data_IF_330887205239
#
_entry.id   IF_330887205239
#
_cell.length_a   1.000
_cell.length_b   1.000
_cell.length_c   1.000
_cell.angle_alpha   90.00
_cell.angle_beta   90.00
_cell.angle_gamma   90.00
#
_symmetry.space_group_name_H-M   'P 1'
#
loop_
_entity.id
_entity.type
_entity.pdbx_description
1 polymer ?
#
# COMPACT_ATOMS: atom_id res chain seq x y z
N UNK A 1 2.52 -8.45 -14.39
CA UNK A 1 3.80 -9.31 -14.20
C UNK A 1 4.12 -9.46 -12.98
N UNK A 2 4.49 -8.34 -12.11
CA UNK A 2 5.23 -8.80 -10.54
C UNK A 2 4.30 -9.29 -9.46
N UNK A 3 2.71 -9.48 -9.43
CA UNK A 3 2.14 -9.93 -8.77
C UNK A 3 2.14 -11.27 -8.83
N UNK A 4 2.59 -11.87 -10.34
CA UNK A 4 2.37 -13.24 -10.75
C UNK A 4 3.83 -13.80 -10.09
N UNK A 5 4.73 -13.28 -10.15
CA UNK A 5 5.80 -13.97 -9.92
C UNK A 5 5.60 -14.69 -8.26
N UNK A 6 6.76 -15.99 -8.46
CA UNK A 6 6.97 -16.84 -7.21
C UNK A 6 7.60 -16.14 -6.38
N UNK A 7 7.15 -16.49 -5.16
CA UNK A 7 8.40 -15.64 -3.90
C UNK A 7 10.17 -16.23 -4.12
N UNK A 8 10.04 -17.37 -4.46
CA UNK A 8 11.31 -18.00 -4.94
C UNK A 8 12.20 -16.74 -6.00
N UNK A 9 11.20 -16.49 -6.80
CA UNK A 9 11.61 -15.54 -7.92
C UNK A 9 11.87 -13.93 -7.26
N UNK A 10 10.95 -13.64 -6.40
CA UNK A 10 10.43 -12.15 -6.38
C UNK A 10 10.21 -12.20 -4.76
N UNK A 11 11.59 -11.81 -4.05
CA UNK A 11 12.12 -11.01 -2.80
C UNK A 11 11.70 -10.02 -2.76
N UNK A 12 11.97 -8.84 -1.92
CA UNK A 12 12.12 -7.51 -1.25
C UNK A 12 12.92 -6.53 -2.37
N UNK A 13 14.10 -7.39 -2.40
CA UNK A 13 15.51 -6.39 -2.98
C UNK A 13 15.08 -6.38 -4.62
N UNK A 14 14.68 -8.04 -5.08
CA UNK A 14 14.41 -7.91 -6.70
C UNK A 14 13.24 -7.01 -6.81
N UNK A 15 12.24 -6.67 -6.35
CA UNK A 15 11.02 -6.12 -6.50
C UNK A 15 11.65 -4.24 -6.40
N UNK A 16 12.61 -4.33 -5.65
CA UNK A 16 13.32 -2.99 -5.33
C UNK A 16 13.99 -2.61 -6.92
N UNK A 17 14.74 -3.65 -7.28
CA UNK A 17 15.90 -4.00 -8.65
C UNK A 17 14.40 -3.70 -9.67
N UNK A 18 13.32 -4.22 -9.87
CA UNK A 18 12.53 -3.59 -10.72
C UNK A 18 12.13 -2.55 -10.86
N UNK A 19 11.71 -1.79 -9.73
CA UNK A 19 11.90 -0.07 -9.94
C UNK A 19 12.66 0.63 -10.39
N UNK A 20 13.83 0.19 -9.91
CA UNK A 20 15.13 0.90 -10.47
C UNK A 20 14.93 0.61 -11.94
N UNK A 21 14.74 -0.36 -12.42
CA UNK A 21 14.88 -0.40 -14.04
C UNK A 21 13.51 0.31 -15.08
N UNK A 22 11.99 0.03 -13.98
CA UNK A 22 11.22 1.07 -14.50
C UNK A 22 11.69 2.17 -14.69
N UNK A 23 11.98 2.93 -12.97
CA UNK A 23 12.89 4.05 -12.88
C UNK A 23 14.10 4.72 -14.59
N UNK A 24 15.08 3.75 -14.66
CA UNK A 24 15.65 3.88 -16.17
C UNK A 24 14.49 4.20 -17.12
N UNK A 25 13.67 3.53 -17.66
CA UNK A 25 13.11 2.98 -18.52
C UNK A 25 12.27 4.13 -18.68
N UNK A 26 11.60 4.89 -17.80
CA UNK A 26 11.00 6.29 -17.83
C UNK A 26 11.66 7.40 -17.54
N UNK A 27 12.45 7.57 -16.71
CA UNK A 27 13.17 8.69 -16.41
C UNK A 27 12.75 9.18 -14.90
N UNK A 28 12.14 8.55 -14.54
CA UNK A 28 12.15 8.69 -13.46
C UNK A 28 13.19 8.38 -12.22
N UNK A 29 13.90 9.75 -11.11
CA UNK A 29 14.77 8.77 -9.84
C UNK A 29 14.50 7.37 -9.07
N UNK A 30 15.14 6.63 -8.69
CA UNK A 30 14.66 5.46 -7.73
C UNK A 30 15.59 5.70 -7.01
N UNK A 31 15.48 5.47 -5.65
CA UNK A 31 16.61 5.41 -4.47
C UNK A 31 16.00 3.63 -3.30
N UNK A 32 17.10 3.29 -3.30
CA UNK A 32 16.36 2.09 -2.39
C UNK A 32 17.23 2.37 -1.30
N UNK A 33 16.73 1.85 -0.01
CA UNK A 33 17.24 1.65 1.43
C UNK A 33 17.20 0.73 1.58
N UNK A 34 18.41 0.15 1.51
CA UNK A 34 18.53 -1.03 2.40
C UNK A 34 18.30 -1.29 4.11
N UNK A 35 18.58 -2.39 4.33
CA UNK A 35 18.43 -2.76 6.60
C UNK A 35 18.78 -1.63 6.97
N UNK A 36 20.23 -1.05 7.15
CA UNK A 36 21.37 -0.48 7.47
C UNK A 36 20.66 0.70 7.16
N UNK A 37 19.85 1.18 6.71
CA UNK A 37 18.99 2.61 5.99
C UNK A 37 17.73 2.68 6.96
N UNK A 38 17.11 1.52 6.44
CA UNK A 38 16.09 1.53 7.55
C UNK A 38 15.72 1.54 8.56
N UNK A 39 17.31 1.03 9.46
CA UNK A 39 17.50 0.91 11.06
C UNK A 39 17.66 2.74 11.63
N UNK A 40 18.60 2.77 10.67
CA UNK A 40 18.83 4.63 11.00
C UNK A 40 17.62 5.10 11.15
N UNK A 41 16.70 5.32 10.20
CA UNK A 41 15.55 6.13 9.89
C UNK A 41 14.10 5.62 10.91
N UNK A 42 14.71 4.60 12.12
CA UNK A 42 13.89 3.70 12.74
C UNK A 42 12.50 3.01 12.43
N UNK A 43 12.26 2.81 11.26
CA UNK A 43 11.11 2.06 10.83
C UNK A 43 11.08 0.73 11.13
N UNK A 44 9.88 1.09 12.73
CA UNK A 44 9.60 -0.10 13.80
C UNK A 44 9.31 -0.96 12.72
N UNK A 45 8.14 -0.95 12.08
CA UNK A 45 6.80 -1.95 11.46
C UNK A 45 7.42 -2.58 11.00
N UNK A 46 8.19 -1.94 9.38
CA UNK A 46 8.89 -2.72 8.63
C UNK A 46 9.87 -3.25 9.22
N UNK A 47 10.66 -3.14 9.95
CA UNK A 47 11.65 -3.98 11.39
C UNK A 47 11.35 -5.59 11.70
N UNK A 48 10.24 -4.86 12.20
CA UNK A 48 9.65 -6.17 13.15
C UNK A 48 8.84 -7.26 12.23
N UNK A 49 8.30 -6.40 11.39
CA UNK A 49 7.71 -7.72 10.37
C UNK A 49 8.54 -8.75 9.40
N UNK A 50 9.84 -7.81 9.50
CA UNK A 50 11.12 -8.66 8.81
C UNK A 50 11.60 -9.66 9.79
N UNK A 51 11.60 -9.77 11.07
CA UNK A 51 12.27 -10.47 12.11
C UNK A 51 12.47 -11.88 11.65
N UNK A 52 11.24 -12.14 11.04
CA UNK A 52 10.83 -13.51 10.96
C UNK A 52 11.57 -14.34 9.29
N UNK A 53 12.08 -13.34 8.54
CA UNK A 53 12.79 -13.28 7.49
C UNK A 53 14.19 -13.22 7.39
N UNK A 54 14.75 -14.59 6.67
CA UNK A 54 15.89 -14.31 6.09
C UNK A 54 16.46 -13.50 5.13
N UNK A 55 15.54 -12.96 4.36
CA UNK A 55 15.94 -12.04 3.25
C UNK A 55 15.25 -10.09 3.80
N UNK A 56 16.42 -9.58 3.14
CA UNK A 56 16.33 -8.20 4.31
C UNK A 56 14.92 -7.49 3.24
N UNK A 57 14.57 -6.28 4.08
CA UNK A 57 13.51 -5.69 3.73
C UNK A 57 14.49 -4.52 3.08
N UNK A 58 13.66 -4.01 1.93
CA UNK A 58 13.46 -2.66 1.27
C UNK A 58 12.81 -1.48 1.63
N UNK A 59 13.33 -0.35 1.57
CA UNK A 59 12.37 0.51 1.34
C UNK A 59 12.57 1.79 0.46
N UNK A 60 11.70 1.46 -1.18
CA UNK A 60 11.98 2.64 -2.12
C UNK A 60 11.40 3.77 -2.58
N UNK A 61 11.94 4.55 -2.67
CA UNK A 61 12.07 5.72 -3.14
C UNK A 61 11.55 6.19 -4.23
N UNK A 62 10.69 6.59 -5.36
CA UNK A 62 10.80 6.87 -6.54
C UNK A 62 10.24 8.36 -6.68
N UNK A 63 10.85 9.14 -7.62
CA UNK A 63 10.45 10.72 -7.68
C UNK A 63 10.78 11.17 -9.47
N UNK A 64 9.05 11.49 -9.96
CA UNK A 64 9.11 11.81 -10.68
C UNK A 64 8.88 13.35 -10.59
N UNK A 65 9.98 14.24 -11.23
CA UNK A 65 9.89 16.03 -11.03
C UNK A 65 9.93 16.14 -12.04
N UNK A 66 9.02 16.09 -13.06
CA UNK A 66 9.41 16.83 -14.47
C UNK A 66 9.54 18.47 -14.37
N UNK A 67 10.23 19.32 -15.33
CA UNK A 67 10.46 20.50 -15.50
C UNK A 67 9.29 20.98 -16.30
N UNK A 68 7.93 21.84 -15.48
CA UNK A 68 7.25 22.78 -15.78
C UNK A 68 6.01 21.75 -15.15
N UNK A 69 6.42 21.12 -13.84
CA UNK A 69 5.30 20.45 -13.06
C UNK A 69 4.27 21.48 -12.20
N UNK A 70 3.06 21.49 -12.83
CA UNK A 70 2.04 22.00 -12.41
C UNK A 70 1.58 22.01 -10.66
N UNK A 71 1.86 21.18 -9.55
CA UNK A 71 1.52 21.11 -8.50
C UNK A 71 3.54 21.25 -8.12
N UNK A 72 3.40 22.39 -6.83
CA UNK A 72 4.39 22.92 -5.79
C UNK A 72 4.45 21.55 -4.93
N UNK A 73 3.74 20.93 -4.18
CA UNK A 73 3.65 19.55 -3.69
C UNK A 73 3.73 18.78 -4.24
N UNK A 74 4.16 17.24 -4.22
CA UNK A 74 3.63 16.60 -4.95
C UNK A 74 2.74 15.31 -4.21
N UNK A 75 1.81 14.44 -5.37
CA UNK A 75 1.21 13.66 -5.08
C UNK A 75 1.84 12.48 -4.74
N UNK A 76 1.95 11.92 -3.58
CA UNK A 76 2.63 10.55 -3.36
C UNK A 76 1.58 9.45 -3.31
N UNK A 77 2.61 8.37 -3.79
CA UNK A 77 1.73 6.81 -4.17
C UNK A 77 2.53 6.22 -2.78
N UNK A 78 1.49 5.47 -2.21
CA UNK A 78 2.03 4.74 -1.14
C UNK A 78 1.66 3.00 -1.34
N UNK A 79 2.29 2.11 -1.67
CA UNK A 79 1.75 0.59 -1.70
C UNK A 79 2.82 -0.52 -1.09
N UNK A 80 1.56 -0.94 -0.50
CA UNK A 80 2.02 -2.67 0.30
C UNK A 80 2.70 -3.53 -0.97
N UNK A 81 4.18 -3.28 0.20
CA UNK A 81 5.14 -4.47 -0.71
C UNK A 81 5.29 -5.84 0.12
N UNK A 82 4.09 -6.73 0.99
CA UNK A 82 4.39 -7.74 1.13
C UNK A 82 4.46 -8.97 0.13
N UNK A 83 6.15 -9.19 -0.59
CA UNK A 83 6.29 -10.23 -1.38
C UNK A 83 5.77 -11.57 -1.37
N UNK A 84 5.33 -11.93 0.33
CA UNK A 84 4.67 -13.15 0.38
C UNK A 84 4.31 -12.86 2.10
N UNK A 85 2.90 -13.43 2.10
CA UNK A 85 2.55 -13.39 3.22
C UNK A 85 2.17 -14.53 4.00
N UNK A 86 2.64 -15.21 4.82
CA UNK A 86 1.86 -16.24 5.52
C UNK A 86 1.59 -16.27 6.72
N UNK A 87 1.41 -14.70 7.28
CA UNK A 87 0.52 -14.65 8.18
C UNK A 87 1.62 -14.27 9.53
N UNK A 88 2.72 -15.19 9.59
CA UNK A 88 3.47 -15.18 10.57
C UNK A 88 3.12 -15.84 11.86
N UNK A 89 3.45 -15.44 13.06
CA UNK A 89 3.03 -16.71 13.82
C UNK A 89 1.31 -16.63 13.86
N UNK A 90 0.17 -15.72 13.48
CA UNK A 90 -1.02 -15.87 13.19
C UNK A 90 -1.15 -16.50 11.89
N UNK A 91 -0.45 -17.53 12.06
CA UNK A 91 -0.35 -18.51 10.38
C UNK A 91 -1.80 -18.38 10.02
N UNK A 92 -1.73 -18.26 8.21
CA UNK A 92 -2.59 -18.46 7.29
C UNK A 92 -3.11 -20.09 7.25
N UNK A 93 -3.74 -20.43 6.94
CA UNK A 93 -4.59 -21.73 6.50
C UNK A 93 -3.91 -21.86 5.30
N UNK A 94 -3.15 -22.97 4.33
CA UNK A 94 -2.93 -23.10 3.01
C UNK A 94 -3.58 -23.07 1.74
N UNK A 95 -4.64 -23.63 1.55
CA UNK A 95 -5.65 -23.76 0.70
C UNK A 95 -6.17 -22.55 0.48
N UNK A 96 -6.34 -21.71 -0.46
CA UNK A 96 -7.61 -20.41 -0.33
C UNK A 96 -6.87 -19.48 0.00
N UNK A 97 -6.00 -19.95 1.08
CA UNK A 97 -5.24 -18.42 1.59
C UNK A 97 -3.66 -18.32 1.17
N UNK A 98 -2.88 -19.07 1.70
CA UNK A 98 -1.41 -18.70 2.16
C UNK A 98 -1.04 -18.64 0.59
N UNK A 99 -1.79 -19.72 -0.12
CA UNK A 99 -1.43 -20.52 -1.65
C UNK A 99 -1.20 -19.43 -2.77
N UNK A 100 -1.68 -18.04 -2.26
CA UNK A 100 -1.57 -17.23 -3.49
C UNK A 100 -1.52 -16.08 -2.80
N UNK A 101 -1.03 -15.81 -1.30
CA UNK A 101 -0.52 -14.65 -1.03
C UNK A 101 1.44 -13.86 -1.21
N UNK A 102 1.80 -14.09 -2.53
CA UNK A 102 2.59 -13.75 -3.53
C UNK A 102 1.95 -12.52 -3.74
N UNK A 103 0.58 -12.33 -4.16
CA UNK A 103 -0.40 -11.47 -4.48
C UNK A 103 -0.15 -10.38 -3.28
N UNK A 104 0.62 -10.72 -2.30
CA UNK A 104 0.57 -9.26 -1.33
C UNK A 104 1.10 -8.31 -1.75
N UNK A 105 1.90 -7.97 -2.53
CA UNK A 105 2.51 -6.86 -3.04
C UNK A 105 1.84 -6.31 -4.15
N UNK A 106 0.63 -6.51 -4.23
CA UNK A 106 -0.18 -5.56 -4.81
C UNK A 106 -0.12 -3.98 -4.99
N UNK A 107 -0.34 -3.68 -3.76
CA UNK A 107 -0.35 -2.38 -3.77
C UNK A 107 1.26 -1.56 -4.26
N UNK A 108 2.77 -2.27 -3.76
CA UNK A 108 3.41 -1.84 -4.58
C UNK A 108 3.85 -1.93 -6.53
N UNK A 109 2.94 -2.66 -6.53
CA UNK A 109 2.71 -2.65 -8.26
C UNK A 109 2.25 -1.85 -9.05
N UNK A 110 1.15 -1.40 -7.93
CA UNK A 110 -0.11 -0.52 -8.52
C UNK A 110 1.26 0.90 -8.54
N UNK A 111 1.57 1.45 -7.51
CA UNK A 111 2.79 2.88 -7.20
C UNK A 111 3.79 2.41 -8.33
N UNK A 112 4.33 1.39 -8.79
CA UNK A 112 5.77 1.12 -9.64
C UNK A 112 4.71 1.54 -11.25
N UNK A 113 3.98 0.92 -11.69
CA UNK A 113 3.09 1.38 -12.76
C UNK A 113 2.92 2.40 -13.05
N UNK A 114 1.92 3.07 -12.15
CA UNK A 114 1.38 4.34 -12.34
C UNK A 114 2.38 5.40 -12.34
N UNK A 115 3.62 5.15 -11.78
CA UNK A 115 4.68 6.35 -12.01
C UNK A 115 5.20 6.24 -12.83
N UNK A 116 5.43 4.66 -13.78
CA UNK A 116 6.13 4.59 -15.09
C UNK A 116 5.44 5.08 -16.30
N UNK A 117 3.97 4.86 -15.96
CA UNK A 117 2.91 5.17 -16.77
C UNK A 117 2.78 7.30 -17.33
N UNK A 118 2.75 7.79 -15.29
CA UNK A 118 3.19 9.04 -15.86
C UNK A 118 4.46 9.48 -16.48
N UNK A 119 5.29 8.97 -15.78
CA UNK A 119 6.56 9.46 -17.41
C UNK A 119 6.52 9.48 -17.98
N UNK A 120 6.04 8.02 -18.64
CA UNK A 120 6.25 7.95 -19.90
C UNK A 120 5.45 8.95 -20.78
N UNK A 121 4.03 8.99 -20.19
CA UNK A 121 2.84 10.34 -20.81
C UNK A 121 2.89 11.28 -20.44
N UNK A 122 4.53 11.75 -20.01
CA UNK A 122 5.03 13.06 -19.53
C UNK A 122 4.05 14.20 -18.91
N UNK A 123 3.31 13.41 -18.23
CA UNK A 123 2.21 13.85 -16.98
C UNK A 123 3.15 15.53 -16.45
N UNK A 124 2.77 16.49 -16.20
CA UNK A 124 3.12 17.59 -16.06
C UNK A 124 3.10 17.48 -14.20
N UNK A 125 3.13 16.14 -13.61
CA UNK A 125 3.11 16.69 -12.32
C UNK A 125 4.23 15.89 -11.34
N UNK A 126 4.42 16.91 -10.33
CA UNK A 126 5.49 16.45 -9.35
C UNK A 126 4.83 14.60 -8.60
N UNK A 127 5.48 13.40 -8.92
CA UNK A 127 4.93 12.64 -8.02
C UNK A 127 6.06 11.81 -7.44
N UNK A 128 5.82 10.86 -6.26
CA UNK A 128 6.35 10.18 -5.31
C UNK A 128 5.74 9.06 -5.19
N UNK A 129 6.76 7.89 -5.32
CA UNK A 129 6.03 6.67 -5.01
C UNK A 129 7.11 6.03 -3.78
N UNK A 130 6.66 5.69 -2.81
CA UNK A 130 7.09 5.19 -1.53
C UNK A 130 6.21 3.40 -1.77
N UNK A 131 7.61 2.64 -1.35
CA UNK A 131 7.30 1.25 -1.28
C UNK A 131 7.77 0.83 0.24
N UNK A 132 7.47 0.35 0.67
CA UNK A 132 8.14 -0.48 2.18
C UNK A 132 7.92 -2.09 1.39
N UNK A 133 8.91 -3.01 1.76
CA UNK A 133 9.16 -4.14 1.05
C UNK A 133 9.67 -5.10 1.93
N UNK A 134 8.73 -6.40 2.41
CA UNK A 134 9.43 -7.56 2.93
C UNK A 134 8.59 -9.10 2.82
N UNK A 135 8.98 -9.93 3.46
CA UNK A 135 8.22 -10.45 3.56
C UNK A 135 7.22 -11.44 4.55
N UNK A 136 6.38 -11.09 5.11
CA UNK A 136 6.19 -11.75 6.92
C UNK A 136 5.81 -13.00 6.37
N UNK A 137 6.75 -13.86 7.80
CA UNK A 137 7.29 -15.64 7.82
C UNK A 137 7.42 -15.71 9.11
N UNK A 138 7.28 -17.38 9.29
CA UNK A 138 7.44 -18.05 10.81
C UNK A 138 8.67 -18.22 10.95
N UNK A 139 9.79 -17.71 12.10
CA UNK A 139 10.50 -18.11 12.39
C UNK A 139 10.98 -17.77 13.88
N UNK A 140 12.25 -18.65 14.11
CA UNK A 140 12.43 -18.48 15.77
C UNK A 140 12.44 -16.30 16.23
N UNK A 141 13.18 -15.91 15.20
CA UNK A 141 13.13 -14.92 15.37
C UNK A 141 11.83 -13.59 15.48
N UNK A 142 10.92 -14.49 14.82
CA UNK A 142 9.91 -13.40 14.30
C UNK A 142 9.19 -12.94 15.12
N UNK A 143 8.08 -11.86 15.04
CA UNK A 143 7.59 -11.07 16.62
C UNK A 143 6.15 -11.39 16.62
N UNK A 144 5.72 -11.34 17.72
CA UNK A 144 4.30 -12.50 18.34
C UNK A 144 3.57 -11.51 18.74
N UNK A 145 1.74 -11.82 18.93
CA UNK A 145 1.44 -11.53 19.36
C UNK A 145 1.09 -11.40 20.56
N UNK A 146 1.25 -10.06 21.32
CA UNK A 146 1.85 -9.28 22.71
C UNK A 146 2.90 -8.17 22.64
N UNK A 147 3.71 -8.38 21.26
CA UNK A 147 4.90 -7.80 21.15
C UNK A 147 4.67 -6.46 20.98
N UNK A 148 5.33 -5.24 21.86
CA UNK A 148 4.89 -4.04 21.36
C UNK A 148 6.21 -3.48 20.51
N UNK A 149 5.27 -2.73 19.52
CA UNK A 149 6.25 -2.40 18.35
C UNK A 149 6.75 -0.69 18.46
N UNK A 150 7.72 0.22 18.76
CA UNK A 150 7.90 1.38 18.32
C UNK A 150 8.15 1.78 16.91
N UNK A 151 7.23 2.84 16.25
CA UNK A 151 6.90 2.64 15.34
C UNK A 151 8.25 3.69 14.53
N UNK A 152 8.47 4.28 13.16
CA UNK A 152 9.24 5.49 13.08
C UNK A 152 8.25 6.73 13.31
N UNK A 153 7.48 6.55 14.04
CA UNK A 153 6.89 8.18 14.07
C UNK A 153 6.90 8.56 15.59
N UNK A 154 7.33 7.30 16.79
CA UNK A 154 7.91 7.52 17.80
C UNK A 154 6.79 6.65 18.95
N UNK A 155 5.62 6.65 18.10
CA UNK A 155 4.34 5.79 18.46
C UNK A 155 4.63 4.04 18.89
N UNK A 156 3.63 3.87 19.84
CA UNK A 156 4.09 2.37 20.27
C UNK A 156 2.38 2.03 19.35
N UNK A 157 3.04 0.52 19.10
CA UNK A 157 1.97 -0.84 18.45
C UNK A 157 1.76 -1.67 19.01
N UNK A 158 0.45 -2.03 19.71
CA UNK A 158 0.38 -3.84 20.47
C UNK A 158 0.29 -4.24 19.51
N UNK A 159 0.81 -5.14 19.22
CA UNK A 159 0.53 -6.87 18.26
C UNK A 159 -0.42 -7.42 19.01
N UNK A 160 -1.60 -7.62 18.48
CA UNK A 160 -2.33 -8.72 18.31
C UNK A 160 -2.66 -9.85 17.58
N UNK A 161 -2.54 -9.20 16.07
CA UNK A 161 -2.02 -10.31 14.97
C UNK A 161 -1.20 -10.04 14.43
N UNK A 162 -0.13 -11.24 13.87
CA UNK A 162 0.80 -10.58 12.84
C UNK A 162 0.43 -10.82 11.42
N UNK A 163 -0.72 -11.11 11.21
CA UNK A 163 -1.64 -11.39 9.37
C UNK A 163 -1.73 -9.98 9.56
N UNK A 164 -1.58 -9.13 10.33
CA UNK A 164 -2.11 -7.61 10.56
C UNK A 164 -0.74 -6.79 10.06
N UNK A 165 0.43 -7.69 9.59
CA UNK A 165 1.58 -7.09 9.07
C UNK A 165 1.50 -5.64 8.29
N UNK A 166 0.55 -5.72 6.96
CA UNK A 166 0.94 -4.67 5.92
C UNK A 166 0.57 -3.31 6.75
N UNK A 167 -0.04 -2.94 7.59
CA UNK A 167 -0.58 -1.68 7.66
C UNK A 167 0.74 -1.07 9.26
N UNK A 168 1.30 -2.29 9.54
CA UNK A 168 2.80 -2.08 10.05
C UNK A 168 3.66 -1.35 9.25
N UNK A 169 4.27 -1.78 8.09
CA UNK A 169 4.89 -1.39 7.26
C UNK A 169 4.59 -0.38 6.23
N UNK A 170 3.40 -0.09 6.13
CA UNK A 170 2.60 1.25 5.68
C UNK A 170 2.45 2.22 6.54
N UNK A 171 2.36 2.02 8.18
CA UNK A 171 2.34 3.59 8.74
C UNK A 171 3.96 3.44 8.66
N UNK A 172 5.00 3.15 8.75
CA UNK A 172 6.39 3.87 9.12
C UNK A 172 6.44 4.80 7.01
N UNK A 173 5.65 4.08 6.24
CA UNK A 173 6.01 4.98 4.33
C UNK A 173 5.25 5.82 4.83
N UNK A 174 4.03 6.03 5.33
CA UNK A 174 2.82 7.06 5.63
C UNK A 174 3.55 8.26 6.18
N UNK A 175 4.17 7.99 7.47
CA UNK A 175 5.02 8.62 8.37
C UNK A 175 6.01 9.22 7.13
N UNK A 176 6.77 8.34 6.73
CA UNK A 176 8.08 9.06 6.22
C UNK A 176 7.84 10.13 5.25
N UNK A 177 6.33 9.63 4.76
CA UNK A 177 5.68 10.84 3.79
C UNK A 177 5.48 12.33 4.09
N UNK A 178 5.48 12.31 5.24
CA UNK A 178 5.52 13.73 6.00
C UNK A 178 6.28 14.73 5.60
N UNK A 179 7.83 14.65 5.48
CA UNK A 179 8.67 15.18 4.90
C UNK A 179 8.59 15.73 3.91
N UNK A 180 7.56 15.07 2.68
CA UNK A 180 7.61 15.74 1.21
C UNK A 180 6.29 16.77 1.44
N UNK A 181 5.48 16.88 2.45
CA UNK A 181 4.18 17.84 2.79
C UNK A 181 3.13 17.56 1.30
N UNK A 182 2.88 16.34 1.12
CA UNK A 182 2.11 16.40 -0.26
C UNK A 182 0.90 17.11 0.15
N UNK A 183 0.53 17.45 -1.15
CA UNK A 183 -1.10 17.90 -1.43
C UNK A 183 -2.18 16.49 -1.17
N UNK A 184 -1.68 15.63 -1.90
CA UNK A 184 -2.47 14.09 -1.18
C UNK A 184 -1.45 13.15 -1.95
N UNK A 185 -1.98 11.98 -0.12
CA UNK A 185 -1.49 10.59 -0.52
C UNK A 185 -2.43 9.79 -0.73
N UNK A 186 -2.08 8.62 -1.81
CA UNK A 186 -3.35 7.76 -2.05
C UNK A 186 -2.54 6.37 -1.63
N UNK A 187 -2.89 5.50 -0.83
CA UNK A 187 -2.12 4.40 -0.94
C UNK A 187 -3.01 3.26 -1.14
N UNK A 188 -2.45 2.34 -1.42
CA UNK A 188 -2.99 0.97 -2.33
C UNK A 188 -2.21 -0.06 -1.42
N UNK A 189 -3.08 -0.96 -0.92
CA UNK A 189 -2.74 -2.60 -0.36
C UNK A 189 -3.74 -3.42 -0.33
N UNK A 190 -3.36 -4.90 -0.74
CA UNK A 190 -3.87 -5.59 -0.51
C UNK A 190 -3.89 -6.03 1.10
N UNK A 191 -4.94 -5.40 1.58
CA UNK A 191 -4.66 -5.43 3.34
C UNK A 191 -5.55 -6.13 3.86
N UNK A 192 -7.21 -6.16 3.99
CA UNK A 192 -7.95 -6.79 4.58
C UNK A 192 -8.86 -8.07 3.89
N UNK A 193 -9.01 -8.53 4.38
CA UNK A 193 -9.91 -9.74 3.99
C UNK A 193 -11.52 -9.11 4.37
N UNK A 194 -11.55 -8.59 5.22
CA UNK A 194 -12.66 -7.69 5.46
C UNK A 194 -13.17 -6.87 4.12
N UNK A 195 -12.19 -5.94 3.77
CA UNK A 195 -12.63 -5.34 2.16
C UNK A 195 -12.86 -6.55 0.71
N UNK A 196 -12.59 -7.56 1.04
CA UNK A 196 -12.40 -8.49 0.04
C UNK A 196 -14.40 -9.32 -0.38
N UNK A 197 -14.53 -9.67 1.52
CA UNK A 197 -15.78 -10.10 1.80
C UNK A 197 -16.84 -8.61 1.95
N UNK A 198 -16.71 -7.88 1.33
CA UNK A 198 -17.68 -6.24 1.55
C UNK A 198 -17.91 -6.10 0.11
N UNK A 199 -16.84 -6.13 -0.63
CA UNK A 199 -17.12 -5.93 -2.41
C UNK A 199 -16.90 -7.30 -3.45
N UNK A 200 -16.05 -8.08 -2.70
CA UNK A 200 -15.38 -9.12 -3.77
C UNK A 200 -14.51 -8.53 -4.32
N UNK A 201 -14.39 -9.22 -5.73
CA UNK A 201 -13.44 -9.00 -6.98
C UNK A 201 -13.91 -7.66 -7.87
N UNK A 202 -15.27 -7.25 -7.41
CA UNK A 202 -16.18 -6.33 -8.24
C UNK A 202 -15.83 -4.63 -8.14
N UNK A 203 -15.10 -4.45 -6.84
CA UNK A 203 -14.75 -3.26 -6.37
C UNK A 203 -13.60 -2.81 -5.25
N UNK A 204 -12.75 -1.59 -5.28
CA UNK A 204 -12.17 -1.04 -4.38
C UNK A 204 -12.39 -0.70 -2.91
N UNK A 205 -12.43 -1.30 -1.99
CA UNK A 205 -12.48 -0.43 -0.64
C UNK A 205 -12.00 0.81 -0.76
N UNK A 206 -12.87 2.11 -0.47
CA UNK A 206 -11.86 3.29 0.00
C UNK A 206 -12.50 3.82 1.23
N UNK A 207 -11.78 4.66 1.50
CA UNK A 207 -11.88 5.81 2.57
C UNK A 207 -10.92 6.50 2.75
N UNK A 208 -11.17 7.78 3.60
CA UNK A 208 -9.68 8.66 4.25
C UNK A 208 -10.16 10.00 4.02
N UNK A 209 -9.33 11.02 4.84
CA UNK A 209 -9.75 12.51 5.27
C UNK A 209 -9.42 13.18 4.31
N UNK A 210 -9.53 12.95 2.58
CA UNK A 210 -9.51 13.96 1.62
C UNK A 210 -10.48 14.44 1.50
N UNK A 211 -10.53 16.05 0.78
CA UNK A 211 -11.96 16.84 0.27
C UNK A 211 -13.01 15.67 -0.33
N UNK A 212 -14.17 16.18 0.26
CA UNK A 212 -15.10 15.53 -0.93
C UNK A 212 -15.02 15.48 -2.36
N UNK A 213 -14.54 16.95 -3.01
CA UNK A 213 -14.14 17.15 -4.26
C UNK A 213 -13.23 16.22 -4.54
N UNK A 214 -12.31 15.86 -4.11
CA UNK A 214 -11.33 14.71 -4.52
C UNK A 214 -11.66 13.52 -4.22
N UNK A 215 -12.46 13.21 -3.54
CA UNK A 215 -13.21 11.84 -3.58
C UNK A 215 -14.05 11.33 -4.35
N UNK A 216 -14.31 12.97 -4.85
CA UNK A 216 -15.79 12.65 -6.56
C UNK A 216 -15.15 12.51 -7.52
N UNK A 217 -13.81 13.20 -7.60
CA UNK A 217 -12.68 13.00 -8.94
C UNK A 217 -12.35 11.46 -8.74
N UNK A 218 -12.05 10.85 -7.73
CA UNK A 218 -11.39 9.57 -7.80
C UNK A 218 -12.60 8.73 -7.59
N UNK A 219 -13.57 8.58 -7.48
CA UNK A 219 -14.83 7.82 -7.75
C UNK A 219 -15.35 8.11 -9.20
N UNK A 220 -15.35 9.12 -9.66
CA UNK A 220 -15.42 9.38 -11.23
C UNK A 220 -14.32 8.45 -11.96
N UNK A 221 -13.06 8.49 -11.64
CA UNK A 221 -11.93 7.93 -12.47
C UNK A 221 -11.95 6.36 -12.99
N UNK A 222 -12.80 6.22 -11.29
CA UNK A 222 -12.69 4.69 -10.97
C UNK A 222 -13.79 4.22 -11.78
N UNK A 223 -14.97 5.31 -11.85
CA UNK A 223 -16.08 4.50 -13.02
C UNK A 223 -15.68 4.79 -14.78
N UNK A 224 -14.88 5.87 -15.31
CA UNK A 224 -14.14 5.74 -16.42
C UNK A 224 -13.34 4.42 -16.57
N UNK A 225 -12.62 3.84 -15.70
CA UNK A 225 -11.81 2.67 -16.37
C UNK A 225 -12.51 1.01 -15.46
N UNK A 226 -13.32 1.77 -15.41
CA UNK A 226 -14.26 0.25 -14.52
C UNK A 226 -13.44 -0.94 -13.11
N UNK A 227 -12.93 0.89 -12.60
CA UNK A 227 -12.19 0.35 -11.23
C UNK A 227 -13.12 1.06 -9.96
N UNK A 228 -14.18 0.57 -9.83
CA UNK A 228 -15.39 1.05 -9.61
C UNK A 228 -14.52 1.08 -7.41
N UNK A 229 -14.75 2.64 -6.88
CA UNK A 229 -14.83 2.39 -5.70
C UNK A 229 -16.32 2.25 -4.49
N UNK A 230 -16.01 1.37 -3.39
CA UNK A 230 -16.74 1.68 -2.73
C UNK A 230 -16.26 2.13 -1.48
N UNK A 231 -17.33 3.48 -1.58
CA UNK A 231 -16.54 4.64 -0.54
C UNK A 231 -17.44 4.22 1.15
N UNK A 232 -16.32 3.79 1.99
CA UNK A 232 -16.83 3.46 3.53
C UNK A 232 -16.89 4.42 4.45
N UNK A 233 -17.78 5.00 5.21
CA UNK A 233 -18.16 5.68 6.46
C UNK A 233 -16.22 5.90 6.93
N UNK A 234 -16.19 6.82 7.21
CA UNK A 234 -14.57 6.90 7.66
C UNK A 234 -14.47 8.02 8.83
N UNK A 235 -15.58 7.60 10.01
CA UNK A 235 -16.30 8.18 11.37
C UNK A 235 -15.19 8.05 12.27
N UNK A 236 -14.42 9.07 13.57
CA UNK A 236 -13.36 8.83 14.24
C UNK A 236 -14.10 7.88 15.27
N UNK A 237 -15.42 7.35 15.65
CA UNK A 237 -15.28 6.30 16.61
C UNK A 237 -15.16 5.15 16.13
N UNK A 238 -14.29 5.13 15.42
CA UNK A 238 -13.98 3.88 15.04
C UNK A 238 -12.15 3.69 15.80
N UNK A 239 -11.87 4.96 15.38
CA UNK A 239 -10.70 5.05 16.64
C UNK A 239 -10.43 4.07 18.05
N UNK A 240 -11.67 4.09 18.58
CA UNK A 240 -12.16 3.58 19.95
C UNK A 240 -11.66 1.99 20.01
N UNK A 241 -12.27 1.09 18.64
CA UNK A 241 -11.23 0.20 18.70
C UNK A 241 -10.07 -0.40 18.77
N UNK A 242 -9.12 0.47 17.76
CA UNK A 242 -7.94 0.85 18.33
C UNK A 242 -6.80 0.84 19.55
N UNK A 243 -7.26 1.33 20.55
CA UNK A 243 -7.45 1.63 21.98
C UNK A 243 -6.16 0.63 22.32
N UNK A 244 -5.58 0.35 23.05
CA UNK A 244 -4.51 -0.32 23.86
C UNK A 244 -4.44 0.08 25.36
N UNK A 245 -3.95 -0.86 26.54
CA UNK A 245 -4.01 -0.70 27.25
C UNK A 245 -2.42 -0.31 27.64
N UNK A 246 -1.88 -0.72 26.57
CA UNK A 246 -0.26 -1.38 26.79
C UNK A 246 0.76 -0.17 25.57
N UNK A 247 0.16 0.16 24.97
CA UNK A 247 0.37 0.68 23.73
C UNK A 247 -0.41 2.59 23.79
N UNK A 248 0.08 2.69 22.52
CA UNK A 248 -0.47 4.66 22.21
C UNK A 248 -1.92 3.41 21.39
N UNK A 249 -1.49 2.92 20.36
CA UNK A 249 -2.64 1.75 19.48
C UNK A 249 -2.21 0.40 19.87
N UNK A 250 -3.03 -0.59 18.76
CA UNK A 250 -3.35 -1.81 18.93
C UNK A 250 -2.94 -2.14 17.19
N UNK A 251 -2.81 -2.68 16.32
CA UNK A 251 -2.66 -3.35 15.16
C UNK A 251 -4.44 -3.99 14.81
N UNK A 252 -4.98 -4.38 15.64
CA UNK A 252 -6.18 -4.65 14.60
C UNK A 252 -7.24 -4.03 15.97
N UNK A 253 -8.57 -3.70 15.30
CA UNK A 253 -9.82 -3.30 16.16
C UNK A 253 -10.95 -4.31 16.07
N UNK A 254 -10.59 -5.37 16.28
CA UNK A 254 -11.91 -6.51 16.51
C UNK A 254 -12.43 -6.65 15.46
N UNK A 255 -13.47 -7.86 15.47
CA UNK A 255 -13.95 -8.86 14.07
C UNK A 255 -15.13 -7.66 13.58
N UNK A 256 -15.13 -6.77 13.93
CA UNK A 256 -16.26 -5.99 13.27
C UNK A 256 -15.62 -4.58 12.71
N UNK A 257 -15.98 -3.81 11.29
CA UNK A 257 -15.46 -3.23 10.84
C UNK A 257 -14.09 -3.11 10.08
N UNK A 258 -13.65 -4.63 9.72
CA UNK A 258 -12.40 -4.46 9.69
C UNK A 258 -11.40 -3.88 8.58
N UNK A 259 -11.57 -3.33 7.69
CA UNK A 259 -11.27 -2.70 6.21
C UNK A 259 -11.49 -1.09 7.18
N UNK A 260 -12.51 -0.86 7.50
CA UNK A 260 -12.52 0.65 7.73
C UNK A 260 -11.41 1.13 9.42
N UNK A 261 -11.36 -0.37 10.41
CA UNK A 261 -10.55 0.34 11.39
C UNK A 261 -9.25 0.18 10.94
N UNK A 262 -8.63 -0.73 9.73
CA UNK A 262 -7.29 -0.80 9.04
C UNK A 262 -6.77 0.51 8.44
N UNK A 263 -8.02 1.49 7.83
CA UNK A 263 -7.38 2.64 7.20
C UNK A 263 -7.44 3.84 8.61
N UNK A 264 -8.24 3.63 9.32
CA UNK A 264 -7.92 4.47 10.61
C UNK A 264 -6.39 4.08 11.40
N UNK A 265 -6.03 3.07 11.35
CA UNK A 265 -4.85 2.87 12.15
C UNK A 265 -4.22 3.46 11.29
N UNK A 266 -3.86 3.33 9.80
CA UNK A 266 -3.03 4.23 8.45
C UNK A 266 -3.39 5.66 8.56
N UNK A 267 -4.24 6.22 9.33
CA UNK A 267 -4.88 7.33 9.42
C UNK A 267 -4.24 8.31 10.92
N UNK A 268 -3.54 7.54 11.78
CA UNK A 268 -2.73 7.74 12.78
C UNK A 268 -1.19 8.17 12.27
N UNK A 269 -1.23 7.84 11.36
CA UNK A 269 0.10 8.00 11.00
C UNK A 269 0.88 9.57 9.48
N UNK A 270 -1.01 9.62 9.70
CA UNK A 270 -0.84 10.61 8.43
C UNK A 270 -1.20 12.22 9.59
N UNK A 271 -0.94 13.47 8.56
CA UNK A 271 -0.85 14.53 8.69
C UNK A 271 -1.71 15.57 7.54
N UNK A 272 -1.68 14.88 6.59
CA UNK A 272 -1.91 15.24 5.02
C UNK A 272 -3.54 14.85 4.52
N UNK A 273 -3.75 14.96 3.07
CA UNK A 273 -5.03 14.81 2.72
C UNK A 273 -4.54 13.20 3.22
N UNK A 274 -5.21 12.07 2.84
CA UNK A 274 -5.01 10.67 2.80
C UNK A 274 -6.10 10.16 2.48
N UNK A 275 -5.95 8.90 1.23
CA UNK A 275 -7.07 8.15 0.70
C UNK A 275 -6.70 6.50 0.85
N UNK A 276 -6.84 5.66 1.47
CA UNK A 276 -7.05 4.23 1.79
C UNK A 276 -7.35 3.63 0.46
N UNK A 277 -6.92 2.86 -0.67
CA UNK A 277 -7.78 1.85 -1.38
C UNK A 277 -7.26 0.19 -0.95
N UNK A 278 -8.01 -0.22 -0.08
CA UNK A 278 -8.18 -2.11 -0.33
C UNK A 278 -8.08 -2.24 -1.58
N UNK A 279 -7.19 -2.83 -2.29
CA UNK A 279 -7.67 -3.85 -2.98
C UNK A 279 -7.51 -5.07 -3.03
N UNK A 280 -7.37 -5.83 -1.78
CA UNK A 280 -7.57 -7.05 -1.95
C UNK A 280 -8.40 -8.39 -2.34
N UNK A 281 -9.63 -7.20 -2.38
CA UNK A 281 -10.45 -8.75 -3.68
C UNK A 281 -10.02 -8.31 -4.59
N UNK A 282 -10.30 -7.22 -5.79
CA UNK A 282 -9.86 -7.00 -6.92
C UNK A 282 -8.02 -7.71 -7.53
N UNK A 283 -7.68 -7.16 -6.76
CA UNK A 283 -5.88 -7.61 -7.21
C UNK A 283 -5.81 -8.85 -7.96
N UNK A 284 -6.16 -10.00 -7.44
CA UNK A 284 -5.94 -11.14 -7.83
C UNK A 284 -7.40 -12.33 -7.77
N UNK A 285 -7.16 -12.77 -8.82
CA UNK A 285 -8.60 -13.81 -9.29
C UNK A 285 -8.21 -15.12 -9.76
N UNK A 286 -8.73 -16.36 -9.03
CA UNK A 286 -8.09 -17.83 -9.42
C UNK A 286 -9.04 -18.18 -10.82
N UNK A 287 -9.44 -17.51 -11.38
CA UNK A 287 -10.35 -17.90 -12.37
C UNK A 287 -9.85 -16.46 -13.50
N UNK A 288 -10.39 -17.22 -14.80
CA UNK A 288 -10.37 -16.11 -15.63
C UNK A 288 -12.07 -14.80 -15.89
N UNK A 289 -11.11 -13.76 -15.50
CA UNK A 289 -12.49 -12.29 -15.41
C UNK A 289 -12.37 -11.72 -16.36
N UNK A 290 -13.11 -11.92 -17.57
CA UNK A 290 -12.96 -11.16 -18.93
C UNK A 290 -11.62 -10.31 -19.23
N UNK A 291 -11.89 -8.86 -19.33
CA UNK A 291 -10.33 -8.20 -19.68
C UNK A 291 -9.67 -8.73 -18.42
N UNK A 292 -9.66 -8.78 -18.05
CA UNK A 292 -8.33 -8.54 -16.71
C UNK A 292 -7.63 -10.48 -16.50
N UNK A 293 -8.20 -11.51 -17.08
CA UNK A 293 -7.65 -12.44 -17.29
C UNK A 293 -7.75 -13.14 -15.67
N UNK A 294 -6.20 -13.88 -15.65
CA UNK A 294 -6.57 -14.80 -14.48
C UNK A 294 -5.33 -14.36 -13.63
N UNK A 295 -5.28 -14.16 -12.41
CA UNK A 295 -3.90 -14.06 -11.25
C UNK A 295 -3.68 -12.38 -11.37
N UNK A 296 -2.61 -11.77 -11.52
CA UNK A 296 -2.97 -10.38 -10.82
C UNK A 296 -3.35 -9.25 -11.90
N UNK A 297 -4.46 -8.58 -11.62
CA UNK A 297 -5.12 -8.15 -12.65
C UNK A 297 -4.83 -6.43 -13.02
N UNK A 298 -3.94 -6.45 -11.91
CA UNK A 298 -2.95 -4.89 -12.08
C UNK A 298 -4.08 -3.97 -11.98
N UNK A 299 -5.50 -3.89 -10.90
CA UNK A 299 -6.09 -2.99 -10.47
C UNK A 299 -5.54 -2.33 -10.02
N UNK A 300 -6.43 -0.48 -9.78
CA UNK A 300 -5.52 0.41 -8.86
C UNK A 300 -4.66 1.28 -9.99
N UNK A 301 -3.78 0.70 -11.01
CA UNK A 301 -3.38 1.20 -12.02
C UNK A 301 -3.99 2.26 -12.29
N UNK A 302 -4.84 1.93 -13.15
CA UNK A 302 -5.74 2.57 -14.41
C UNK A 302 -6.58 3.50 -13.58
N UNK A 303 -7.05 3.45 -11.96
CA UNK A 303 -8.00 4.49 -11.55
C UNK A 303 -6.78 5.20 -10.86
N UNK A 304 -5.66 5.08 -11.11
CA UNK A 304 -4.70 6.41 -10.32
C UNK A 304 -3.83 7.02 -11.58
N UNK A 305 -3.61 6.06 -12.78
CA UNK A 305 -3.52 7.12 -14.00
C UNK A 305 -4.46 7.91 -14.38
N UNK A 306 -5.77 7.22 -14.13
CA UNK A 306 -7.18 8.44 -15.08
C UNK A 306 -7.04 9.81 -14.21
N UNK A 307 -7.26 9.18 -12.68
CA UNK A 307 -6.94 10.11 -11.66
C UNK A 307 -5.68 11.58 -12.16
N UNK A 308 -4.68 10.83 -12.21
CA UNK A 308 -3.53 11.76 -12.51
C UNK A 308 -3.58 12.26 -14.04
N UNK A 309 -4.15 11.56 -15.11
CA UNK A 309 -4.71 12.93 -16.30
C UNK A 309 -5.61 13.75 -16.17
N UNK A 310 -6.59 13.35 -14.88
CA UNK A 310 -7.65 14.59 -14.67
C UNK A 310 -6.78 15.68 -13.66
N UNK A 311 -5.70 15.04 -13.04
CA UNK A 311 -4.84 16.22 -12.19
C UNK A 311 -4.30 17.06 -13.14
N UNK A 312 -3.88 16.39 -14.39
CA UNK A 312 -2.80 16.91 -15.34
C UNK A 312 -3.46 18.16 -16.13
N UNK A 313 -4.31 18.03 -16.05
CA UNK A 313 -5.49 18.63 -17.31
C UNK A 313 -4.88 17.74 -19.00
N UNK A 314 -4.93 16.71 -18.88
CA UNK A 314 -4.35 16.30 -19.72
C UNK A 314 -5.72 14.70 -20.16
N UNK A 315 -7.19 14.72 -19.53
CA UNK A 315 -7.65 14.14 -20.02
C UNK A 315 -8.37 14.56 -20.75
N UNK A 316 -9.07 13.70 -22.29
CA UNK A 316 -9.23 13.76 -23.18
C UNK A 316 -10.82 13.46 -22.94
N UNK A 317 -12.12 14.28 -23.49
CA UNK A 317 -13.14 13.84 -23.21
C UNK A 317 -13.86 12.89 -24.17
N UNK A 318 -13.60 12.13 -23.78
CA UNK A 318 -14.48 10.68 -24.66
C UNK A 318 -15.92 11.10 -25.40
#
# INVERSE_FOLDING_TARGET
DLVNEPQSYLNATVLATAFQSLGKKAGFKTQVFNKKKIKELKMGGLLAVNLGSLQPPTFTVMEYKPKGAINKQPIVLVGKGVVFDTGGMSLKPTPNSMDYMKCDMGGSAVVGATLYAAAKEKLPLYIIGLVPATDNRVDGDAYVPGDVITMMSGKTVEVLNTDAEGRLILADALHYAKRFKPELVMEFATLTGSAAATLGHYGIVAMGNADASVVAKLTKSGENVYERLGIMPFWDEYKELLKSDIADLKNIGGPNAGAITAGKFLEYFTDYPFMHFDIAGPAFTKSNDSYRGKNGTGVGVRLAFDYLLDRAGMKKEL
#
